data_IF_545458961844
#
_entry.id   IF_545458961844
#
_cell.length_a   1.000
_cell.length_b   1.000
_cell.length_c   1.000
_cell.angle_alpha   90.00
_cell.angle_beta   90.00
_cell.angle_gamma   90.00
#
_symmetry.space_group_name_H-M   'P 1'
#
loop_
_entity.id
_entity.type
_entity.pdbx_description
1 polymer ?
#
# COMPACT_ATOMS: atom_id res chain seq x y z
N UNK A 1 3.37 4.69 -1.93
CA UNK A 1 3.04 3.74 -1.11
C UNK A 1 4.42 2.66 -0.36
N UNK A 2 4.17 2.96 1.18
CA UNK A 2 5.03 2.43 1.91
C UNK A 2 5.10 0.67 1.65
N UNK A 3 6.17 0.19 0.73
CA UNK A 3 6.32 -1.12 1.04
C UNK A 3 6.93 -1.58 2.69
N UNK A 4 6.83 -3.10 2.67
CA UNK A 4 7.69 -3.48 3.82
C UNK A 4 9.29 -3.01 3.93
N UNK A 5 9.91 -2.63 2.65
CA UNK A 5 11.36 -2.65 2.57
C UNK A 5 11.95 -1.32 1.79
N UNK A 6 10.97 -0.46 1.57
CA UNK A 6 11.19 0.49 0.78
C UNK A 6 9.73 1.29 0.80
N UNK A 7 9.64 2.69 0.27
CA UNK A 7 8.78 3.85 0.02
C UNK A 7 8.71 3.97 -1.74
N UNK A 8 7.90 3.61 -2.49
CA UNK A 8 7.84 4.06 -3.91
C UNK A 8 6.74 5.20 -3.48
N UNK A 9 7.21 6.08 -4.77
CA UNK A 9 6.63 6.84 -5.35
C UNK A 9 6.81 7.19 -6.68
N UNK A 10 5.46 7.71 -7.22
CA UNK A 10 5.33 7.11 -8.62
C UNK A 10 4.72 9.18 -8.91
N UNK A 11 4.78 9.27 -9.66
CA UNK A 11 4.98 10.87 -10.38
C UNK A 11 4.04 11.03 -11.71
N UNK A 12 3.37 9.60 -12.45
CA UNK A 12 2.99 9.34 -13.79
C UNK A 12 1.43 10.15 -13.05
N UNK A 13 1.10 10.82 -14.07
CA UNK A 13 -0.23 11.16 -14.05
C UNK A 13 -0.39 10.52 -15.67
N UNK A 14 -1.49 10.33 -15.82
CA UNK A 14 -1.99 9.84 -17.07
C UNK A 14 -2.60 10.85 -17.84
N UNK A 15 -2.60 12.29 -17.60
CA UNK A 15 -3.41 13.13 -18.16
C UNK A 15 -2.60 13.87 -18.49
N UNK A 16 -0.95 14.18 -18.52
CA UNK A 16 -0.09 15.23 -19.15
C UNK A 16 0.39 14.66 -20.74
N UNK A 17 -0.47 13.86 -21.61
CA UNK A 17 -0.27 13.98 -22.69
C UNK A 17 -0.60 14.35 -23.54
N UNK A 18 -1.19 15.28 -23.63
CA UNK A 18 -1.91 16.06 -24.77
C UNK A 18 -1.09 17.73 -25.01
N UNK A 19 -0.33 17.65 -24.58
CA UNK A 19 0.25 18.86 -24.94
C UNK A 19 1.69 19.09 -26.15
N UNK A 20 1.60 20.01 -27.12
CA UNK A 20 2.26 20.03 -28.19
C UNK A 20 3.86 19.52 -27.48
N UNK A 21 4.45 19.99 -26.73
CA UNK A 21 5.75 19.89 -25.43
C UNK A 21 5.42 18.86 -24.96
N UNK A 22 5.70 17.86 -25.06
CA UNK A 22 5.86 16.55 -24.15
C UNK A 22 6.80 16.99 -23.09
N UNK A 23 8.18 17.07 -23.69
CA UNK A 23 9.53 16.89 -22.88
C UNK A 23 9.32 18.63 -21.73
N UNK A 24 9.30 19.32 -22.17
CA UNK A 24 8.84 20.22 -21.08
C UNK A 24 7.79 20.35 -20.07
N UNK A 25 6.35 20.09 -20.31
CA UNK A 25 5.35 19.43 -19.96
C UNK A 25 5.81 18.80 -18.87
N UNK A 26 6.67 17.98 -19.10
CA UNK A 26 7.15 16.63 -18.10
C UNK A 26 8.18 17.08 -17.64
N UNK A 27 9.15 18.36 -17.38
CA UNK A 27 9.87 19.03 -16.77
C UNK A 27 9.36 19.99 -15.81
N UNK A 28 8.43 20.42 -16.19
CA UNK A 28 7.18 20.92 -15.46
C UNK A 28 6.74 20.51 -13.70
N UNK A 29 6.39 19.05 -14.43
CA UNK A 29 5.60 17.97 -13.36
C UNK A 29 6.20 17.61 -12.47
N UNK A 30 7.50 17.18 -13.87
CA UNK A 30 8.61 16.81 -12.40
C UNK A 30 9.16 17.90 -11.46
N UNK A 31 9.29 18.68 -11.94
CA UNK A 31 10.08 20.36 -11.04
C UNK A 31 8.63 20.58 -9.38
N UNK A 32 7.40 20.65 -10.10
CA UNK A 32 6.24 20.25 -8.64
C UNK A 32 6.14 19.44 -8.27
N UNK A 33 6.40 17.97 -8.73
CA UNK A 33 6.72 17.02 -8.22
C UNK A 33 7.76 17.23 -7.34
N UNK A 34 8.65 17.21 -7.73
CA UNK A 34 9.81 16.83 -6.78
C UNK A 34 10.02 17.95 -5.63
N UNK A 35 9.13 19.51 -5.48
CA UNK A 35 9.00 20.40 -4.17
C UNK A 35 7.85 19.53 -3.15
N UNK A 36 6.95 18.51 -4.09
CA UNK A 36 5.76 18.35 -3.16
C UNK A 36 6.40 17.04 -2.10
N UNK A 37 7.09 15.97 -3.18
CA UNK A 37 7.60 15.05 -2.68
C UNK A 37 8.53 15.33 -1.40
N UNK A 38 9.24 16.30 -1.57
CA UNK A 38 10.31 16.79 -0.13
C UNK A 38 9.42 17.35 1.06
N UNK A 39 8.30 17.89 0.48
CA UNK A 39 7.54 18.53 1.88
C UNK A 39 6.62 17.56 2.18
N UNK A 40 6.04 16.45 1.82
CA UNK A 40 5.48 14.95 2.11
C UNK A 40 6.82 14.29 2.99
N UNK A 41 7.31 13.54 2.76
CA UNK A 41 8.77 13.05 2.93
C UNK A 41 9.17 13.84 4.30
N UNK A 42 8.80 14.77 4.63
CA UNK A 42 9.33 15.63 5.86
C UNK A 42 7.95 15.35 6.50
N UNK A 43 6.72 15.39 5.90
CA UNK A 43 5.48 15.61 7.08
C UNK A 43 5.05 14.17 7.28
N UNK A 44 5.07 13.53 6.81
CA UNK A 44 4.78 11.60 6.78
C UNK A 44 6.07 11.24 7.62
N UNK A 45 7.35 11.57 8.03
CA UNK A 45 8.28 11.30 8.19
C UNK A 45 8.75 9.96 7.32
N UNK A 46 8.70 10.18 6.30
CA UNK A 46 9.34 8.88 5.33
C UNK A 46 10.45 8.78 5.42
N UNK A 47 10.77 7.25 6.04
CA UNK A 47 12.54 7.24 6.29
C UNK A 47 13.02 5.94 5.29
N UNK A 48 13.94 5.57 5.34
CA UNK A 48 14.67 4.14 4.90
C UNK A 48 14.89 4.92 3.43
N UNK A 49 15.12 3.43 2.69
CA UNK A 49 15.09 3.81 0.87
C UNK A 49 13.73 4.14 0.44
N UNK A 50 13.67 5.42 -0.78
CA UNK A 50 12.79 6.17 -0.88
C UNK A 50 13.32 5.95 -2.55
N UNK A 51 12.22 5.38 -3.58
CA UNK A 51 12.51 5.16 -5.17
C UNK A 51 11.51 6.13 -5.39
N UNK A 52 11.68 6.80 -6.28
CA UNK A 52 10.56 7.63 -7.03
C UNK A 52 10.70 7.68 -8.17
N UNK A 53 9.96 7.84 -8.93
CA UNK A 53 9.51 7.56 -10.33
C UNK A 53 8.34 9.13 -10.91
N UNK A 54 10.09 9.40 -12.07
CA UNK A 54 9.71 10.89 -12.91
C UNK A 54 9.45 10.16 -14.01
N UNK A 55 8.87 11.40 -14.76
CA UNK A 55 8.38 11.06 -15.59
C UNK A 55 9.50 11.63 -16.59
N UNK A 56 9.47 10.23 -17.73
CA UNK A 56 10.77 10.11 -18.53
C UNK A 56 11.02 11.26 -19.05
N UNK A 57 12.31 11.78 -18.88
CA UNK A 57 13.14 13.14 -19.65
C UNK A 57 14.32 12.56 -20.62
N UNK A 58 14.17 12.98 -21.62
CA UNK A 58 15.80 12.67 -22.48
C UNK A 58 16.83 13.36 -22.61
N UNK A 59 16.52 15.05 -22.08
CA UNK A 59 17.49 15.34 -21.58
C UNK A 59 18.04 15.62 -20.41
N UNK A 60 19.29 15.60 -20.35
CA UNK A 60 20.11 15.20 -19.56
C UNK A 60 19.90 16.56 -18.57
N UNK A 61 19.90 17.56 -19.31
CA UNK A 61 20.11 19.06 -18.54
C UNK A 61 18.70 19.03 -17.43
N UNK A 62 17.44 18.68 -18.11
CA UNK A 62 16.47 18.76 -18.07
C UNK A 62 15.60 17.76 -16.16
N UNK A 63 17.00 16.32 -16.12
CA UNK A 63 16.97 15.47 -15.31
C UNK A 63 17.91 16.60 -14.14
N UNK A 64 18.87 16.94 -14.56
CA UNK A 64 19.79 17.29 -13.02
C UNK A 64 19.11 18.82 -12.98
N UNK A 65 17.93 19.48 -13.38
CA UNK A 65 17.44 20.27 -13.08
C UNK A 65 16.00 19.91 -11.93
N UNK A 66 15.41 18.72 -12.35
CA UNK A 66 15.07 17.99 -10.88
C UNK A 66 15.59 17.66 -9.96
N UNK A 67 16.80 16.95 -10.38
CA UNK A 67 17.83 16.73 -9.17
C UNK A 67 17.94 17.58 -8.31
N UNK A 68 18.31 19.20 -8.79
CA UNK A 68 18.57 19.83 -7.92
C UNK A 68 17.41 20.69 -7.37
N UNK A 69 16.50 20.91 -7.81
CA UNK A 69 15.04 20.93 -7.36
C UNK A 69 14.65 20.23 -6.11
N UNK A 70 15.14 19.14 -6.25
CA UNK A 70 14.46 17.99 -5.10
C UNK A 70 15.53 18.19 -3.32
N UNK A 71 17.27 18.17 -4.18
CA UNK A 71 18.04 18.53 -3.13
C UNK A 71 17.68 19.51 -2.35
N UNK A 72 17.14 21.10 -3.20
CA UNK A 72 17.78 22.40 -2.82
C UNK A 72 16.67 22.12 -1.44
N UNK A 73 14.81 21.43 -1.86
CA UNK A 73 14.05 21.63 -0.77
C UNK A 73 14.45 20.39 0.00
N UNK A 74 15.27 19.63 -0.19
CA UNK A 74 15.57 18.52 1.28
C UNK A 74 16.64 19.01 2.11
N UNK A 75 17.38 20.37 2.08
CA UNK A 75 18.07 20.78 2.46
C UNK A 75 17.78 21.44 4.24
N UNK A 76 15.83 21.86 3.81
CA UNK A 76 15.37 22.51 4.96
C UNK A 76 14.95 20.91 6.05
N UNK A 77 15.35 20.09 5.66
CA UNK A 77 15.16 18.67 6.65
C UNK A 77 16.36 18.51 7.43
N UNK A 78 15.75 18.11 8.60
CA UNK A 78 16.94 18.21 9.59
C UNK A 78 17.71 16.18 10.09
N UNK A 79 16.61 15.66 9.52
CA UNK A 79 17.10 14.35 9.20
C UNK A 79 18.53 14.22 7.96
N UNK A 80 18.97 13.33 7.90
CA UNK A 80 20.39 13.12 6.75
C UNK A 80 19.98 12.25 5.51
N UNK A 81 19.99 13.27 4.58
CA UNK A 81 19.40 12.48 3.11
C UNK A 81 20.64 12.46 2.08
N UNK A 82 20.47 11.50 1.69
CA UNK A 82 21.41 11.24 0.49
C UNK A 82 20.58 11.18 -0.54
N UNK A 83 20.81 11.77 -1.67
CA UNK A 83 20.32 11.64 -3.37
C UNK A 83 20.65 11.20 -4.12
N UNK A 84 20.68 10.11 -4.85
CA UNK A 84 20.94 9.82 -5.92
C UNK A 84 20.72 10.80 -7.43
N UNK A 85 20.99 10.14 -8.35
CA UNK A 85 21.06 10.81 -9.51
C UNK A 85 19.44 10.02 -10.47
N UNK A 86 18.91 10.65 -11.39
CA UNK A 86 17.91 10.43 -11.80
C UNK A 86 18.56 9.39 -13.03
N UNK A 87 17.95 8.03 -13.32
CA UNK A 87 18.60 6.99 -13.88
C UNK A 87 17.98 7.16 -15.34
N UNK A 88 18.55 6.29 -16.52
CA UNK A 88 17.72 6.37 -17.90
C UNK A 88 16.21 5.76 -17.77
N UNK A 89 15.63 5.24 -16.91
CA UNK A 89 14.65 4.45 -16.73
C UNK A 89 13.60 6.00 -15.75
N UNK A 90 14.19 6.93 -15.35
CA UNK A 90 13.27 7.89 -14.82
C UNK A 90 13.42 7.81 -13.01
N UNK A 91 13.95 6.44 -12.94
CA UNK A 91 14.21 6.08 -11.27
C UNK A 91 15.14 7.34 -10.52
N UNK A 92 14.46 7.42 -9.75
CA UNK A 92 15.70 8.36 -8.60
C UNK A 92 15.96 7.39 -7.29
N UNK A 93 16.71 7.36 -6.25
CA UNK A 93 17.18 6.91 -5.72
C UNK A 93 17.56 7.71 -4.14
N UNK A 94 16.75 7.48 -3.31
CA UNK A 94 16.88 8.42 -2.31
C UNK A 94 17.28 8.03 -1.16
N UNK A 95 17.77 8.19 0.19
CA UNK A 95 17.57 8.12 1.46
C UNK A 95 17.51 8.80 2.75
N UNK A 96 16.77 8.09 3.38
CA UNK A 96 16.09 9.54 4.73
C UNK A 96 16.19 8.50 5.77
N UNK A 97 17.12 9.50 6.59
CA UNK A 97 17.52 8.64 8.17
C UNK A 97 16.13 8.78 8.74
N UNK A 98 15.95 8.10 9.31
CA UNK A 98 15.02 7.63 10.27
C UNK A 98 14.73 8.29 12.04
N UNK A 99 14.13 9.50 12.29
CA UNK A 99 14.35 10.52 12.91
C UNK A 99 13.70 9.78 14.36
N UNK A 100 12.38 9.39 14.09
CA UNK A 100 11.94 8.55 15.63
C UNK A 100 11.59 7.26 15.10
N UNK A 101 11.14 6.23 16.35
CA UNK A 101 11.03 5.27 15.81
C UNK A 101 9.63 5.17 15.28
N UNK A 102 9.42 3.62 14.15
CA UNK A 102 8.22 3.73 13.62
C UNK A 102 7.11 3.41 15.10
N UNK A 103 6.51 4.38 15.53
CA UNK A 103 5.51 3.87 16.59
C UNK A 103 4.17 3.35 16.50
N UNK A 104 3.71 3.60 14.90
CA UNK A 104 2.71 2.79 14.15
C UNK A 104 3.16 1.32 13.28
N UNK A 105 3.23 0.60 14.03
CA UNK A 105 3.12 -0.90 13.98
C UNK A 105 1.24 -1.14 13.44
N UNK A 106 1.29 -0.45 12.39
CA UNK A 106 -0.24 -1.22 11.83
C UNK A 106 -0.55 -2.58 11.91
N UNK A 107 -1.17 -2.76 12.93
CA UNK A 107 -1.79 -4.02 13.25
C UNK A 107 -3.67 -4.02 12.51
N UNK A 108 -2.89 -4.50 11.42
CA UNK A 108 -4.62 -4.60 10.57
C UNK A 108 -5.42 -5.83 11.36
N UNK A 109 -6.26 -5.90 12.39
CA UNK A 109 -7.17 -6.65 12.54
C UNK A 109 -8.43 -6.60 11.72
N UNK A 110 -8.76 -7.61 11.01
CA UNK A 110 -10.50 -7.51 10.42
C UNK A 110 -10.83 -7.08 11.76
N UNK A 111 -12.00 -7.07 11.44
CA UNK A 111 -13.36 -6.02 11.95
C UNK A 111 -13.73 -7.83 12.35
N UNK A 112 -14.79 -7.65 13.45
CA UNK A 112 -15.49 -9.04 13.58
C UNK A 112 -16.08 -9.73 12.26
N UNK A 113 -17.11 -8.88 12.10
CA UNK A 113 -17.74 -9.25 10.41
C UNK A 113 -16.98 -9.25 9.62
N UNK A 114 -15.91 -8.77 9.03
CA UNK A 114 -15.05 -9.27 8.26
C UNK A 114 -14.13 -10.37 8.39
N UNK A 115 -14.30 -10.78 10.07
CA UNK A 115 -13.67 -12.15 10.29
C UNK A 115 -14.04 -13.14 10.01
N UNK A 116 -15.86 -12.97 10.76
CA UNK A 116 -17.04 -13.73 9.94
C UNK A 116 -17.42 -13.97 9.07
N UNK A 117 -17.12 -13.45 8.12
CA UNK A 117 -17.57 -13.35 6.75
C UNK A 117 -16.35 -14.18 5.71
N UNK A 118 -14.90 -14.22 6.38
CA UNK A 118 -13.79 -14.89 6.18
C UNK A 118 -14.34 -16.45 6.44
N UNK A 119 -14.64 -16.60 7.73
CA UNK A 119 -15.06 -18.04 8.63
C UNK A 119 -16.17 -18.80 7.16
N UNK A 120 -16.95 -18.19 7.27
CA UNK A 120 -18.25 -18.61 6.09
C UNK A 120 -17.12 -18.82 4.83
N UNK A 121 -16.49 -18.07 4.12
CA UNK A 121 -15.84 -18.37 3.14
C UNK A 121 -15.14 -19.69 3.13
N UNK A 122 -14.50 -19.68 4.43
CA UNK A 122 -13.84 -20.95 4.30
C UNK A 122 -14.65 -21.96 4.85
N UNK A 123 -15.82 -22.04 5.37
CA UNK A 123 -16.71 -22.91 5.65
C UNK A 123 -17.10 -23.75 4.25
N UNK A 124 -17.32 -22.71 3.41
CA UNK A 124 -18.30 -22.99 1.78
C UNK A 124 -16.81 -23.79 0.94
N UNK A 125 -15.72 -23.35 0.64
CA UNK A 125 -14.76 -23.95 0.59
C UNK A 125 -14.12 -25.22 0.67
N UNK A 126 -14.46 -25.59 1.77
CA UNK A 126 -13.97 -27.10 2.29
C UNK A 126 -15.53 -27.83 2.25
N UNK A 127 -16.48 -27.14 2.24
CA UNK A 127 -17.92 -27.65 1.92
C UNK A 127 -17.67 -28.23 0.51
N UNK A 128 -16.92 -27.63 -0.82
CA UNK A 128 -17.02 -27.53 -2.24
C UNK A 128 -15.65 -28.23 -2.69
N UNK A 129 -14.83 -28.39 -2.18
CA UNK A 129 -13.27 -28.64 -2.10
C UNK A 129 -13.69 -30.11 -1.71
N UNK A 130 -13.75 -29.98 -0.62
CA UNK A 130 -12.98 -31.22 0.67
C UNK A 130 -14.14 -32.03 0.51
N UNK A 131 -15.51 -31.72 -0.27
CA UNK A 131 -16.59 -32.87 0.24
C UNK A 131 -16.98 -33.39 1.69
N UNK A 132 -16.57 -31.95 2.37
CA UNK A 132 -16.23 -32.29 4.37
C UNK A 132 -17.94 -32.27 4.73
N UNK A 133 -18.01 -33.50 5.28
CA UNK A 133 -19.65 -34.21 6.49
C UNK A 133 -19.43 -33.43 7.72
N UNK A 134 -18.30 -32.90 7.92
CA UNK A 134 -18.16 -32.24 9.69
C UNK A 134 -17.48 -31.11 9.06
N UNK A 135 -17.51 -30.12 10.21
CA UNK A 135 -16.43 -28.78 10.10
C UNK A 135 -16.75 -28.70 11.15
N UNK A 136 -15.18 -28.60 11.95
CA UNK A 136 -15.28 -28.17 13.61
C UNK A 136 -14.80 -26.08 13.95
N UNK A 137 -15.14 -25.51 13.63
CA UNK A 137 -14.93 -24.21 14.01
C UNK A 137 -14.69 -23.93 15.42
N UNK A 138 -12.87 -23.70 15.02
CA UNK A 138 -12.53 -23.46 16.90
C UNK A 138 -11.86 -21.97 16.58
N UNK A 139 -12.78 -21.30 17.58
CA UNK A 139 -12.94 -19.52 17.55
C UNK A 139 -13.46 -19.29 18.70
N UNK A 140 -12.79 -17.91 19.28
CA UNK A 140 -12.98 -17.33 20.42
C UNK A 140 -14.00 -17.10 20.90
N UNK A 141 -14.64 -17.12 21.88
CA UNK A 141 -16.31 -16.54 22.31
C UNK A 141 -16.73 -15.50 21.81
N UNK A 142 -16.21 -14.19 21.67
CA UNK A 142 -16.79 -13.19 20.57
C UNK A 142 -17.03 -13.88 19.45
N UNK A 143 -16.51 -14.10 18.67
CA UNK A 143 -16.56 -14.48 17.36
C UNK A 143 -17.81 -15.72 17.08
N UNK A 144 -18.08 -16.56 18.14
CA UNK A 144 -18.83 -17.52 18.43
C UNK A 144 -20.15 -16.84 18.74
N UNK A 145 -20.38 -16.23 19.44
CA UNK A 145 -21.72 -15.73 19.59
C UNK A 145 -22.28 -14.23 18.34
N UNK A 146 -21.22 -13.75 17.92
CA UNK A 146 -21.49 -12.95 16.80
C UNK A 146 -22.01 -14.00 15.43
N UNK A 147 -21.45 -15.03 15.14
CA UNK A 147 -21.47 -16.05 14.16
C UNK A 147 -22.87 -16.49 14.11
N UNK A 148 -23.16 -16.51 15.86
CA UNK A 148 -24.53 -17.54 15.91
C UNK A 148 -25.86 -16.01 16.07
N UNK A 149 -25.49 -14.90 16.08
CA UNK A 149 -26.70 -13.67 16.46
C UNK A 149 -26.61 -13.55 14.71
N UNK A 150 -25.51 -13.34 14.27
CA UNK A 150 -25.89 -12.07 12.77
C UNK A 150 -25.81 -13.36 11.92
N UNK A 151 -25.44 -14.16 11.84
CA UNK A 151 -25.05 -14.96 10.34
C UNK A 151 -25.88 -17.00 10.68
N UNK A 152 -26.45 -17.09 11.47
CA UNK A 152 -27.32 -18.48 11.83
C UNK A 152 -27.93 -18.96 10.85
N UNK A 153 -28.38 -17.93 9.85
CA UNK A 153 -29.41 -18.18 9.03
C UNK A 153 -28.19 -19.13 7.83
N UNK A 154 -27.17 -18.25 6.94
CA UNK A 154 -25.78 -18.63 6.60
C UNK A 154 -25.54 -20.20 6.75
N UNK A 155 -24.99 -19.87 7.88
CA UNK A 155 -24.47 -21.45 8.75
C UNK A 155 -25.34 -22.90 8.61
N UNK A 156 -26.95 -22.46 8.47
CA UNK A 156 -27.87 -23.19 8.07
C UNK A 156 -28.19 -23.85 6.86
N UNK A 157 -28.16 -22.81 6.25
CA UNK A 157 -27.81 -22.91 4.39
C UNK A 157 -27.08 -23.74 4.20
N UNK A 158 -25.74 -23.44 4.58
CA UNK A 158 -24.28 -24.51 4.01
C UNK A 158 -24.52 -25.75 5.14
N UNK A 159 -25.00 -26.38 5.46
CA UNK A 159 -25.13 -27.29 6.54
C UNK A 159 -26.74 -27.91 5.30
N UNK A 160 -27.09 -27.73 5.26
CA UNK A 160 -28.82 -28.21 4.04
C UNK A 160 -28.41 -28.28 2.73
N UNK A 161 -27.55 -27.33 2.43
CA UNK A 161 -26.92 -27.34 1.05
C UNK A 161 -25.70 -28.43 0.40
N UNK A 162 -25.09 -28.23 1.92
CA UNK A 162 -23.85 -29.11 1.70
C UNK A 162 -23.95 -30.68 2.49
N UNK A 163 -25.07 -31.49 2.65
CA UNK A 163 -25.44 -32.47 3.47
C UNK A 163 -24.18 -32.38 4.65
N UNK A 164 -24.10 -31.17 5.41
CA UNK A 164 -22.82 -30.93 6.48
C UNK A 164 -23.41 -30.65 7.71
N UNK A 165 -22.15 -31.25 8.91
CA UNK A 165 -22.45 -30.36 10.37
C UNK A 165 -21.53 -29.54 10.16
N UNK A 166 -21.82 -28.15 11.54
CA UNK A 166 -21.03 -27.30 11.49
C UNK A 166 -21.02 -27.00 12.88
N UNK A 167 -19.97 -27.13 14.00
CA UNK A 167 -19.92 -27.35 15.05
C UNK A 167 -19.24 -26.09 15.45
N UNK A 168 -19.40 -25.32 16.16
CA UNK A 168 -18.79 -23.71 16.75
C UNK A 168 -18.43 -24.63 18.33
N UNK A 169 -16.60 -24.61 18.26
CA UNK A 169 -16.11 -24.64 19.47
C UNK A 169 -15.43 -23.65 20.04
#
# INVERSE_FOLDING_TARGET
>A
NPTEALVSIDVNSGRSIKQKNVESTALDTNLEAAEEIARQIKIRDLSGLIIIDFIDMMSFGNRRQVERRLKERCRKDRARIQIGRISNFGLLEMSRQRLRESAVKWNIKLTDESFALKILKLVELKAVINKAKFVDLKVCKKISDFLKENFIEDLTYFEKKNKMKIDII
#
